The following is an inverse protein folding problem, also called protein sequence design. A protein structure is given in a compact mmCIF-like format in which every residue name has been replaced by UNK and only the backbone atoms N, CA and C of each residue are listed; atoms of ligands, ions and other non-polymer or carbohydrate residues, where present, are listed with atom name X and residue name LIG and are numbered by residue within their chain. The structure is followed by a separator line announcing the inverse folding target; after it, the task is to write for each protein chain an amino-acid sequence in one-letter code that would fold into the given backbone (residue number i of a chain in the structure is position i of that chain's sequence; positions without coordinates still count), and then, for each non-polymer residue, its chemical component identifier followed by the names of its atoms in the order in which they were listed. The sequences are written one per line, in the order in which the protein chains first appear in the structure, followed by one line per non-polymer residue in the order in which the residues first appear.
data_IF_187193316307
#
_entry.id   IF_187193316307
#
_cell.length_a   1.000
_cell.length_b   1.000
_cell.length_c   1.000
_cell.angle_alpha   90.00
_cell.angle_beta   90.00
_cell.angle_gamma   90.00
#
_symmetry.space_group_name_H-M   'P 1'
#
loop_
_entity.id
_entity.type
_entity.pdbx_description
1 polymer ?
#
# COMPACT_ATOMS: atom_id res chain seq x y z
N UNK A 1 -17.36 19.68 42.84
CA UNK A 1 -18.25 19.57 41.45
C UNK A 1 -17.81 19.27 40.58
N UNK A 2 -18.94 18.55 40.06
CA UNK A 2 -17.85 17.05 39.22
C UNK A 2 -18.71 17.47 37.57
N UNK A 3 -18.20 18.48 37.04
CA UNK A 3 -18.41 19.59 35.92
C UNK A 3 -18.72 18.04 34.77
N UNK A 4 -17.87 17.35 34.77
CA UNK A 4 -17.71 16.53 33.80
C UNK A 4 -18.22 14.63 34.09
N UNK A 5 -18.84 14.34 35.47
CA UNK A 5 -18.63 13.13 35.75
C UNK A 5 -20.07 12.42 35.21
N UNK A 6 -20.57 13.30 34.06
CA UNK A 6 -21.47 12.53 33.33
C UNK A 6 -21.16 12.64 31.78
N UNK A 7 -20.04 13.14 31.78
CA UNK A 7 -20.03 14.05 30.06
C UNK A 7 -18.91 13.08 29.00
N UNK A 8 -19.15 12.60 28.16
CA UNK A 8 -18.54 11.68 27.10
C UNK A 8 -17.27 12.59 26.75
N UNK A 9 -16.38 12.56 26.69
CA UNK A 9 -15.07 12.96 25.98
C UNK A 9 -15.25 12.95 24.82
N UNK A 10 -15.85 12.01 23.98
CA UNK A 10 -15.97 12.03 22.53
C UNK A 10 -16.79 12.03 21.51
N UNK A 11 -17.76 12.47 22.80
CA UNK A 11 -19.11 12.98 21.76
C UNK A 11 -19.49 14.88 23.24
N UNK A 12 -19.34 15.19 24.08
CA UNK A 12 -19.81 16.29 24.49
C UNK A 12 -21.39 15.74 25.35
N UNK A 13 -21.93 14.54 24.96
CA UNK A 13 -23.01 13.79 25.53
C UNK A 13 -23.37 13.34 27.15
N UNK A 14 -23.62 14.08 27.70
CA UNK A 14 -24.48 13.89 28.98
C UNK A 14 -24.75 12.61 29.08
N UNK A 15 -24.39 11.01 30.22
CA UNK A 15 -24.24 9.97 30.05
C UNK A 15 -24.30 9.18 31.20
N UNK A 16 -25.41 8.70 31.83
CA UNK A 16 -25.59 7.68 33.07
C UNK A 16 -25.15 6.76 33.13
N UNK A 17 -24.24 6.68 31.80
CA UNK A 17 -23.70 4.80 32.18
C UNK A 17 -22.23 4.64 31.59
N UNK A 18 -21.29 6.23 32.01
CA UNK A 18 -20.10 6.41 31.18
C UNK A 18 -19.19 5.79 32.40
N UNK A 19 -17.97 5.63 31.39
CA UNK A 19 -16.95 4.53 31.67
C UNK A 19 -15.80 5.32 31.84
N UNK A 20 -14.81 4.72 32.71
CA UNK A 20 -13.63 5.84 33.14
C UNK A 20 -12.08 5.54 32.15
N UNK A 21 -11.78 6.51 31.43
CA UNK A 21 -11.08 6.02 30.82
C UNK A 21 -9.37 5.66 30.85
N UNK A 22 -9.07 5.70 32.51
CA UNK A 22 -8.02 5.57 32.75
C UNK A 22 -8.35 4.35 33.62
N UNK A 23 -9.07 4.22 34.46
CA UNK A 23 -9.52 2.98 35.27
C UNK A 23 -10.32 2.03 34.13
N UNK A 24 -11.00 1.99 34.14
CA UNK A 24 -11.52 1.13 32.96
C UNK A 24 -11.34 0.58 31.72
N UNK A 25 -10.88 -1.01 31.44
CA UNK A 25 -10.70 -1.96 30.31
C UNK A 25 -12.12 -2.62 29.56
N UNK A 26 -11.65 -2.72 28.24
CA UNK A 26 -13.02 -3.58 28.00
C UNK A 26 -11.90 -5.24 26.98
N UNK A 27 -13.08 -5.90 26.63
CA UNK A 27 -13.05 -7.13 26.46
C UNK A 27 -12.60 -6.96 24.37
N UNK A 28 -11.77 -6.88 24.19
CA UNK A 28 -11.46 -6.84 22.34
C UNK A 28 -10.83 -8.32 22.21
N UNK A 29 -11.40 -8.88 21.03
CA UNK A 29 -11.04 -9.88 20.43
C UNK A 29 -10.44 -11.19 21.75
N UNK A 30 -11.25 -11.08 23.00
CA UNK A 30 -10.99 -11.60 23.77
C UNK A 30 -9.85 -11.74 25.37
N UNK A 31 -9.04 -10.38 24.84
CA UNK A 31 -8.23 -9.93 25.74
C UNK A 31 -8.85 -8.47 26.38
N UNK A 32 -8.29 -8.49 27.51
CA UNK A 32 -8.66 -7.36 28.58
C UNK A 32 -7.58 -5.89 28.20
N UNK A 33 -8.15 -4.62 27.27
CA UNK A 33 -7.33 -3.76 27.09
C UNK A 33 -8.08 -2.05 27.47
N UNK A 34 -6.86 -1.26 28.14
CA UNK A 34 -7.38 -0.31 28.61
C UNK A 34 -7.76 0.64 27.27
N UNK A 35 -8.81 1.51 28.18
CA UNK A 35 -9.82 2.27 27.21
C UNK A 35 -8.75 3.41 27.01
N UNK A 36 -7.90 3.76 27.87
CA UNK A 36 -6.45 4.73 27.34
C UNK A 36 -5.78 4.70 26.15
N UNK A 37 -5.26 3.04 26.06
CA UNK A 37 -4.78 2.57 24.93
C UNK A 37 -5.64 2.64 23.73
N UNK A 38 -6.98 2.24 23.18
CA UNK A 38 -7.93 1.74 22.55
C UNK A 38 -7.40 3.72 22.02
N UNK A 39 -7.87 4.33 22.83
CA UNK A 39 -8.31 5.63 22.18
C UNK A 39 -6.50 6.08 21.55
N UNK A 40 -5.52 5.86 22.13
CA UNK A 40 -4.24 6.18 21.56
C UNK A 40 -4.14 5.73 20.09
N UNK A 41 -4.44 4.21 20.24
CA UNK A 41 -4.60 3.77 19.26
C UNK A 41 -5.37 3.97 18.10
N UNK A 42 -6.39 4.92 18.25
CA UNK A 42 -7.51 5.01 17.71
C UNK A 42 -6.86 6.56 16.72
N UNK A 43 -6.56 7.64 17.09
CA UNK A 43 -6.64 8.77 17.61
C UNK A 43 -5.13 9.03 16.41
N UNK A 44 -5.02 9.50 15.29
CA UNK A 44 -4.06 9.52 14.48
C UNK A 44 -2.68 10.81 15.14
N UNK A 45 -1.45 9.82 15.40
CA UNK A 45 -0.30 10.83 15.83
C UNK A 45 0.32 12.42 15.06
N UNK A 46 -0.07 12.39 13.82
CA UNK A 46 -0.59 14.06 13.12
C UNK A 46 -1.58 14.63 12.62
N UNK A 47 -2.72 14.32 13.80
CA UNK A 47 -3.44 14.96 13.77
C UNK A 47 -3.33 16.12 15.13
N UNK A 48 -3.67 17.07 14.60
CA UNK A 48 -3.70 18.53 15.77
C UNK A 48 -4.72 18.19 16.78
N UNK A 49 -5.21 16.94 17.31
CA UNK A 49 -5.84 16.62 18.13
C UNK A 49 -4.82 16.49 19.59
N UNK A 50 -4.95 17.02 21.11
CA UNK A 50 -4.13 16.88 21.82
C UNK A 50 -4.24 15.19 22.29
N UNK A 51 -3.36 14.64 22.70
CA UNK A 51 -3.30 13.50 23.65
C UNK A 51 -4.37 13.59 24.95
N UNK A 52 -4.97 12.74 25.40
CA UNK A 52 -6.02 12.25 26.39
C UNK A 52 -4.90 11.99 27.45
N UNK A 53 -4.81 12.97 28.65
CA UNK A 53 -4.43 12.65 29.85
C UNK A 53 -5.17 12.33 31.16
N UNK A 54 -4.81 12.13 32.09
CA UNK A 54 -5.35 11.71 33.44
C UNK A 54 -5.37 13.28 34.08
N UNK A 55 -4.60 14.00 33.88
CA UNK A 55 -4.48 15.36 34.72
C UNK A 55 -4.95 16.20 33.97
N UNK A 56 -5.86 15.64 33.10
CA UNK A 56 -6.07 17.50 31.79
C UNK A 56 -7.84 17.41 32.23
N UNK A 57 -8.30 19.17 32.16
CA UNK A 57 -9.34 19.52 32.43
C UNK A 57 -10.33 18.95 31.56
N UNK A 58 -10.67 18.30 31.08
CA UNK A 58 -11.98 18.09 29.97
C UNK A 58 -12.19 16.69 30.63
N UNK A 59 -13.40 15.68 30.57
CA UNK A 59 -14.11 14.95 30.90
C UNK A 59 -13.30 13.26 30.71
N UNK A 60 -12.83 12.67 31.91
CA UNK A 60 -12.33 11.78 31.90
C UNK A 60 -12.97 10.69 31.46
N UNK A 61 -14.42 10.56 31.34
CA UNK A 61 -15.34 9.40 31.21
C UNK A 61 -15.83 9.35 29.35
N UNK A 62 -16.29 7.85 28.87
CA UNK A 62 -16.76 7.56 27.30
C UNK A 62 -17.76 7.42 27.70
N UNK A 63 -18.80 6.82 27.39
CA UNK A 63 -19.62 6.47 27.00
C UNK A 63 -20.10 4.88 26.10
N UNK A 64 -20.94 4.24 26.28
CA UNK A 64 -21.02 2.94 25.93
C UNK A 64 -21.09 2.47 24.31
N UNK A 65 -21.52 4.05 23.61
CA UNK A 65 -21.49 4.26 22.10
C UNK A 65 -20.33 4.47 21.54
N UNK A 66 -19.66 5.43 22.19
CA UNK A 66 -18.47 5.64 22.00
C UNK A 66 -17.53 4.70 22.09
N UNK A 67 -17.21 4.11 23.19
CA UNK A 67 -16.04 2.48 23.17
C UNK A 67 -16.71 1.81 22.52
N UNK A 68 -17.64 1.60 22.02
CA UNK A 68 -18.11 0.48 21.18
C UNK A 68 -17.81 0.74 19.50
N UNK A 69 -17.71 2.03 18.84
CA UNK A 69 -17.43 2.88 17.74
C UNK A 69 -15.94 2.55 17.89
N UNK A 70 -15.06 3.32 19.28
CA UNK A 70 -13.71 2.88 18.95
C UNK A 70 -12.89 1.69 18.82
N UNK A 71 -13.67 0.25 19.57
CA UNK A 71 -13.18 -1.15 19.46
C UNK A 71 -13.38 -1.46 18.35
N UNK A 72 -13.97 -1.14 17.43
CA UNK A 72 -14.47 -1.31 16.21
C UNK A 72 -13.51 -0.38 15.40
N UNK A 73 -12.93 0.11 15.45
CA UNK A 73 -11.47 1.21 14.68
C UNK A 73 -10.46 0.82 14.81
N UNK A 74 -10.32 0.60 16.41
CA UNK A 74 -9.32 -0.15 16.73
C UNK A 74 -8.85 -1.66 16.47
N UNK A 75 -9.96 -2.54 16.29
CA UNK A 75 -9.76 -4.22 15.78
C UNK A 75 -9.31 -4.17 13.89
N UNK A 76 -10.40 -2.89 13.49
CA UNK A 76 -10.13 -2.80 12.35
C UNK A 76 -8.97 -2.29 12.31
N UNK A 77 -7.95 -1.34 12.60
CA UNK A 77 -6.58 -0.36 12.84
C UNK A 77 -5.62 -1.59 12.57
N UNK A 78 -5.45 -2.77 13.55
CA UNK A 78 -4.87 -3.71 14.07
C UNK A 78 -4.92 -4.94 12.64
N UNK A 79 -6.17 -5.16 12.67
CA UNK A 79 -6.18 -6.25 11.31
C UNK A 79 -5.69 -5.47 9.92
N UNK A 80 -5.30 -4.18 9.98
CA UNK A 80 -5.09 -3.30 8.48
C UNK A 80 -3.09 -3.55 8.73
N UNK A 81 -2.74 -2.89 9.98
CA UNK A 81 -1.61 -2.96 10.43
C UNK A 81 -0.88 -4.32 10.33
N UNK A 82 -1.54 -5.27 10.58
CA UNK A 82 -0.97 -6.77 10.17
C UNK A 82 -0.84 -7.34 8.86
N UNK A 83 -1.63 -7.07 8.35
CA UNK A 83 -1.90 -7.22 6.94
C UNK A 83 -0.96 -6.19 5.88
N UNK A 84 -0.88 -5.35 6.02
CA UNK A 84 0.12 -4.49 5.66
C UNK A 84 1.40 -4.86 6.11
N UNK A 85 2.05 -5.29 6.71
CA UNK A 85 3.20 -5.69 7.48
C UNK A 85 3.45 -6.95 6.63
N UNK A 86 2.60 -8.19 7.04
CA UNK A 86 2.16 -9.38 5.83
C UNK A 86 2.43 -9.22 4.15
N UNK A 87 2.05 -8.06 3.61
CA UNK A 87 2.18 -7.63 2.30
C UNK A 87 3.72 -6.87 2.35
N UNK A 88 4.16 -5.91 3.04
CA UNK A 88 5.51 -5.53 3.37
C UNK A 88 6.43 -6.30 3.11
N UNK A 89 6.54 -7.44 3.50
CA UNK A 89 7.49 -8.74 3.96
C UNK A 89 7.50 -9.67 2.51
N UNK A 90 6.30 -9.74 2.08
CA UNK A 90 5.83 -10.66 0.80
C UNK A 90 6.82 -9.93 -0.67
N UNK A 91 6.35 -8.23 -0.84
CA UNK A 91 6.55 -7.56 -1.42
C UNK A 91 8.37 -7.30 -1.61
N UNK A 92 8.82 -7.33 -0.16
CA UNK A 92 10.63 -7.43 -0.22
C UNK A 92 11.07 -8.96 -0.87
N UNK A 93 10.13 -9.91 -0.38
CA UNK A 93 10.49 -11.32 -1.35
C UNK A 93 10.35 -11.27 -2.57
N UNK A 94 9.38 -11.10 -3.35
CA UNK A 94 9.38 -10.73 -4.71
C UNK A 94 10.58 -9.45 -5.10
N UNK A 95 10.95 -8.71 -4.95
CA UNK A 95 11.48 -7.83 -5.67
C UNK A 95 13.12 -8.27 -4.91
N UNK A 96 13.12 -9.49 -4.13
CA UNK A 96 14.36 -10.28 -4.10
C UNK A 96 14.27 -11.32 -5.20
N UNK A 97 13.23 -11.83 -5.31
CA UNK A 97 13.29 -12.87 -6.35
C UNK A 97 13.21 -12.29 -7.50
N UNK A 98 12.80 -11.58 -8.26
CA UNK A 98 12.82 -10.90 -9.35
C UNK A 98 14.35 -10.16 -9.82
N UNK A 99 15.21 -9.53 -8.94
CA UNK A 99 16.62 -9.23 -8.80
C UNK A 99 17.68 -10.75 -8.78
N UNK A 100 16.95 -11.84 -8.31
CA UNK A 100 17.95 -12.78 -8.30
C UNK A 100 17.95 -13.46 -9.70
N UNK A 101 16.02 -13.76 -10.68
CA UNK A 101 15.88 -13.78 -11.83
C UNK A 101 16.91 -12.85 -13.06
N UNK A 102 17.32 -11.73 -12.50
CA UNK A 102 17.88 -10.81 -13.93
C UNK A 102 19.40 -11.00 -13.47
N UNK A 103 20.03 -11.08 -11.90
CA UNK A 103 21.32 -11.39 -12.15
C UNK A 103 21.62 -12.81 -12.96
N UNK A 104 21.00 -13.88 -12.67
CA UNK A 104 21.20 -14.91 -12.95
C UNK A 104 21.08 -15.37 -14.86
N UNK A 105 20.71 -14.61 -15.39
CA UNK A 105 20.33 -14.23 -16.91
C UNK A 105 21.38 -13.98 -17.28
N UNK A 106 21.95 -12.83 -16.97
CA UNK A 106 23.45 -12.25 -16.85
C UNK A 106 24.45 -13.21 -17.11
N UNK A 107 24.18 -14.16 -15.90
CA UNK A 107 25.85 -15.19 -15.75
C UNK A 107 25.81 -16.09 -17.22
N UNK A 108 24.91 -16.71 -17.18
CA UNK A 108 24.65 -17.12 -18.54
C UNK A 108 25.29 -16.70 -20.30
N UNK A 109 25.35 -15.28 -20.35
CA UNK A 109 25.64 -15.03 -21.39
C UNK A 109 27.39 -14.92 -21.25
N UNK A 110 28.05 -15.18 -20.41
CA UNK A 110 29.37 -14.82 -20.42
C UNK A 110 30.49 -16.02 -20.53
N UNK A 111 30.03 -17.00 -21.01
CA UNK A 111 31.28 -17.84 -21.27
C UNK A 111 30.95 -18.57 -22.54
N UNK A 112 31.89 -18.24 -23.44
CA UNK A 112 31.89 -18.58 -24.56
C UNK A 112 34.02 -18.87 -24.51
N UNK A 113 33.93 -20.30 -23.64
CA UNK A 113 35.17 -21.18 -23.80
C UNK A 113 35.69 -22.02 -25.31
N UNK A 114 36.82 -21.68 -25.44
CA UNK A 114 37.27 -22.73 -27.21
C UNK A 114 37.45 -23.88 -26.52
N UNK A 115 36.90 -24.54 -27.90
CA UNK A 115 37.16 -25.88 -28.48
C UNK A 115 38.07 -27.10 -27.77
N UNK A 116 37.40 -28.04 -27.63
CA UNK A 116 37.46 -29.23 -27.75
C UNK A 116 38.07 -30.07 -27.02
N UNK A 117 38.41 -31.50 -27.39
CA UNK A 117 37.54 -32.64 -27.00
C UNK A 117 38.13 -33.28 -26.39
N UNK A 118 37.51 -34.90 -25.51
CA UNK A 118 37.64 -36.41 -25.31
C UNK A 118 36.35 -36.89 -25.40
N UNK A 119 36.03 -38.26 -25.60
CA UNK A 119 34.93 -38.97 -24.74
C UNK A 119 35.17 -39.56 -23.57
N UNK A 120 34.12 -40.18 -22.62
CA UNK A 120 32.89 -40.69 -23.29
C UNK A 120 31.99 -41.00 -21.71
N UNK A 121 31.12 -41.22 -22.30
CA UNK A 121 30.48 -42.62 -22.69
C UNK A 121 28.73 -42.53 -22.95
N UNK A 122 28.12 -44.49 -23.11
CA UNK A 122 27.11 -44.46 -23.39
C UNK A 122 25.76 -43.87 -22.25
N UNK A 123 24.21 -43.60 -22.45
CA UNK A 123 23.22 -43.85 -22.31
C UNK A 123 22.09 -44.29 -23.09
N UNK A 124 21.26 -44.68 -23.16
CA UNK A 124 20.33 -44.80 -24.11
C UNK A 124 19.08 -45.13 -23.74
N UNK A 125 17.52 -45.04 -24.45
CA UNK A 125 16.28 -45.78 -24.49
C UNK A 125 15.86 -44.73 -23.45
N UNK A 126 14.78 -43.73 -24.08
CA UNK A 126 13.47 -43.64 -23.71
C UNK A 126 13.05 -43.32 -21.67
N UNK A 127 11.31 -42.64 -21.99
CA UNK A 127 10.50 -41.45 -23.01
C UNK A 127 9.67 -40.64 -22.25
N UNK A 128 9.29 -39.92 -22.69
CA UNK A 128 8.37 -39.01 -22.89
C UNK A 128 8.09 -37.67 -22.33
N UNK A 129 7.03 -37.09 -23.39
CA UNK A 129 6.67 -35.27 -23.31
C UNK A 129 5.78 -34.97 -22.21
N UNK A 130 5.23 -34.15 -21.95
CA UNK A 130 4.70 -32.64 -21.79
C UNK A 130 4.89 -31.33 -22.22
N UNK A 131 4.09 -30.77 -23.09
CA UNK A 131 4.47 -29.52 -23.85
C UNK A 131 4.03 -28.25 -23.13
N UNK A 132 4.61 -27.29 -22.79
CA UNK A 132 4.07 -25.78 -23.00
C UNK A 132 3.29 -25.26 -22.06
N UNK A 133 2.65 -24.67 -21.69
CA UNK A 133 2.95 -23.08 -22.43
C UNK A 133 3.41 -21.51 -21.61
N UNK A 134 3.85 -20.52 -22.82
CA UNK A 134 4.11 -19.04 -22.47
C UNK A 134 4.55 -18.50 -21.34
N UNK A 135 5.59 -18.33 -20.82
CA UNK A 135 6.46 -17.19 -20.27
C UNK A 135 6.89 -16.06 -20.85
N UNK A 136 6.22 -14.91 -21.62
CA UNK A 136 6.11 -13.84 -22.46
C UNK A 136 7.48 -12.99 -21.95
N UNK A 137 8.55 -13.06 -22.53
CA UNK A 137 9.62 -12.47 -21.57
C UNK A 137 10.26 -11.28 -22.83
N UNK A 138 9.03 -10.33 -21.78
CA UNK A 138 9.27 -8.73 -22.52
C UNK A 138 11.07 -8.02 -22.69
N UNK A 139 11.50 -8.56 -23.67
CA UNK A 139 12.84 -7.77 -23.70
C UNK A 139 12.77 -6.05 -24.45
N UNK A 140 13.55 -5.72 -22.95
CA UNK A 140 13.35 -3.91 -23.62
C UNK A 140 14.23 -3.73 -24.21
N UNK A 141 14.56 -3.58 -25.70
CA UNK A 141 15.29 -2.78 -26.37
C UNK A 141 15.11 -1.28 -26.46
N UNK A 142 16.31 -1.05 -25.70
CA UNK A 142 16.85 1.02 -25.76
C UNK A 142 18.05 0.31 -26.78
N UNK A 143 17.92 1.53 -28.00
CA UNK A 143 18.43 1.72 -28.43
C UNK A 143 19.66 2.92 -28.55
N UNK A 144 21.02 3.17 -28.74
CA UNK A 144 21.65 3.90 -27.78
C UNK A 144 21.43 5.03 -29.28
N UNK A 145 21.12 6.43 -28.47
CA UNK A 145 21.67 7.70 -29.35
C UNK A 145 22.40 8.58 -29.13
N UNK A 146 22.81 9.35 -29.88
CA UNK A 146 24.44 10.07 -29.40
C UNK A 146 24.38 11.07 -29.21
N UNK A 147 25.59 12.27 -29.03
CA UNK A 147 25.10 13.11 -28.05
C UNK A 147 24.94 14.46 -28.60
N UNK A 148 24.59 15.34 -27.50
CA UNK A 148 23.88 16.80 -28.03
C UNK A 148 24.46 17.37 -27.05
N UNK A 149 24.84 18.63 -26.66
CA UNK A 149 25.04 19.26 -25.30
C UNK A 149 24.11 20.28 -25.39
N UNK A 150 23.87 20.83 -24.06
CA UNK A 150 23.90 22.46 -23.39
C UNK A 150 21.86 22.77 -23.27
N UNK A 151 21.84 23.43 -22.55
CA UNK A 151 20.81 24.17 -22.03
C UNK A 151 19.69 23.46 -21.29
N UNK A 152 19.90 24.35 -19.86
CA UNK A 152 18.41 23.85 -18.81
C UNK A 152 17.53 24.92 -18.94
N UNK A 153 16.09 24.65 -19.86
CA UNK A 153 15.18 25.50 -20.41
C UNK A 153 13.47 24.54 -19.80
N UNK A 154 13.15 25.53 -18.61
CA UNK A 154 11.98 24.45 -18.32
C UNK A 154 10.63 24.54 -19.56
N UNK A 155 10.68 24.29 -20.29
CA UNK A 155 9.67 23.52 -20.95
C UNK A 155 8.96 22.31 -20.82
N UNK A 156 8.84 21.87 -19.89
CA UNK A 156 7.70 19.95 -19.56
C UNK A 156 7.13 20.40 -21.10
N UNK A 157 7.39 19.28 -21.74
CA UNK A 157 5.98 19.33 -23.26
C UNK A 157 4.83 19.16 -22.44
N UNK A 158 3.92 19.54 -23.44
CA UNK A 158 2.32 19.85 -22.92
C UNK A 158 1.58 18.65 -22.66
N UNK A 159 0.79 18.53 -21.14
CA UNK A 159 0.61 17.27 -20.98
C UNK A 159 -0.86 17.27 -21.38
N UNK A 160 -1.06 16.55 -23.10
CA UNK A 160 -2.29 16.26 -23.98
C UNK A 160 -3.57 15.72 -23.15
N UNK A 161 -3.17 14.78 -22.25
CA UNK A 161 -4.02 14.48 -21.51
C UNK A 161 -4.51 14.52 -20.28
N UNK A 162 -5.74 14.78 -19.74
CA UNK A 162 -6.07 15.44 -18.66
C UNK A 162 -7.33 14.27 -17.87
N UNK A 163 -6.94 14.04 -16.87
CA UNK A 163 -8.44 13.09 -16.21
C UNK A 163 -9.67 14.06 -15.96
N UNK A 164 -11.10 14.39 -16.65
CA UNK A 164 -12.05 15.02 -16.30
C UNK A 164 -12.59 14.60 -15.54
N UNK A 165 -12.29 13.60 -14.64
CA UNK A 165 -13.05 13.42 -12.95
C UNK A 165 -12.18 13.58 -11.93
N UNK A 166 -10.62 14.12 -11.87
CA UNK A 166 -9.93 14.64 -10.80
C UNK A 166 -8.73 15.97 -11.64
N UNK A 167 -8.89 16.32 -12.50
CA UNK A 167 -8.08 16.88 -13.37
C UNK A 167 -6.54 16.99 -13.57
N UNK A 168 -5.82 15.48 -12.96
CA UNK A 168 -4.52 14.88 -13.13
C UNK A 168 -4.47 14.97 -14.08
N UNK A 169 -3.05 15.64 -14.78
CA UNK A 169 -2.20 15.65 -16.10
C UNK A 169 -1.48 14.51 -16.40
N UNK A 170 -1.47 14.33 -17.59
CA UNK A 170 -0.66 12.84 -18.02
C UNK A 170 -0.07 12.83 -19.33
N UNK A 171 1.17 13.02 -19.41
CA UNK A 171 1.96 12.71 -20.92
C UNK A 171 2.04 11.62 -21.63
N UNK A 172 0.98 10.47 -21.83
CA UNK A 172 0.71 9.56 -22.58
C UNK A 172 -0.14 9.14 -22.14
N UNK A 173 -1.25 8.22 -23.27
CA UNK A 173 -2.48 7.77 -23.15
C UNK A 173 -2.21 6.53 -22.11
N UNK A 174 -1.25 5.75 -22.04
CA UNK A 174 -1.64 4.83 -21.57
C UNK A 174 -1.48 4.41 -19.77
N UNK A 175 -0.68 5.91 -19.31
CA UNK A 175 -0.93 6.20 -17.88
C UNK A 175 -1.95 6.57 -17.52
N UNK A 176 -2.74 7.48 -18.69
CA UNK A 176 -4.15 8.40 -18.50
C UNK A 176 -5.48 6.96 -18.41
N UNK A 177 -5.12 5.92 -19.11
CA UNK A 177 -5.94 4.56 -18.97
C UNK A 177 -5.94 4.06 -17.99
N UNK A 178 -4.17 3.74 -17.41
CA UNK A 178 -4.06 3.40 -16.19
C UNK A 178 -4.61 3.95 -14.95
N UNK A 179 -4.62 5.36 -14.83
CA UNK A 179 -5.38 6.02 -13.59
C UNK A 179 -6.90 5.71 -13.65
N UNK A 180 -7.37 5.68 -15.18
CA UNK A 180 -8.87 5.88 -15.07
C UNK A 180 -9.39 4.43 -14.53
N UNK A 181 -8.93 3.72 -15.04
CA UNK A 181 -9.04 2.13 -14.13
C UNK A 181 -8.88 1.67 -13.22
N UNK A 182 -8.14 2.51 -12.69
CA UNK A 182 -7.70 1.94 -11.33
C UNK A 182 -8.51 3.19 -10.45
N UNK A 183 -8.44 4.56 -10.57
CA UNK A 183 -8.86 5.38 -9.51
C UNK A 183 -10.21 5.62 -9.97
N UNK A 184 -10.47 5.06 -10.88
CA UNK A 184 -12.18 5.69 -11.56
C UNK A 184 -12.62 4.71 -11.69
N UNK A 185 -12.75 3.32 -11.19
CA UNK A 185 -12.79 2.31 -11.83
C UNK A 185 -14.49 1.90 -11.99
N UNK A 186 -15.62 2.47 -11.26
CA UNK A 186 -16.95 2.65 -11.12
C UNK A 186 -17.56 3.26 -12.30
N UNK A 187 -16.67 4.65 -12.78
CA UNK A 187 -17.10 5.55 -13.70
C UNK A 187 -17.35 5.15 -15.11
N UNK A 188 -18.32 5.18 -15.93
CA UNK A 188 -18.28 4.61 -17.43
C UNK A 188 -17.39 5.33 -18.52
N UNK A 189 -16.67 4.78 -19.22
CA UNK A 189 -15.42 4.86 -19.79
C UNK A 189 -15.57 5.97 -20.98
N UNK A 190 -16.18 7.35 -20.66
CA UNK A 190 -16.17 8.41 -21.26
C UNK A 190 -14.85 8.76 -22.66
N UNK A 191 -14.80 8.21 -23.20
CA UNK A 191 -13.58 9.07 -24.50
C UNK A 191 -14.09 10.27 -24.55
N UNK A 192 -13.17 11.29 -24.28
CA UNK A 192 -13.12 12.57 -24.53
C UNK A 192 -11.62 12.79 -25.79
N UNK A 193 -12.09 12.72 -27.37
CA UNK A 193 -11.68 12.98 -28.05
C UNK A 193 -11.52 14.38 -28.03
N UNK A 194 -10.48 15.07 -28.15
CA UNK A 194 -9.71 16.34 -27.70
C UNK A 194 -10.33 17.24 -29.26
N UNK A 195 -11.23 18.04 -29.39
CA UNK A 195 -11.69 18.72 -30.85
C UNK A 195 -10.89 19.10 -31.54
N UNK A 196 -11.03 19.68 -32.88
CA UNK A 196 -9.62 20.11 -33.92
C UNK A 196 -9.71 21.45 -33.27
#
# INVERSE_FOLDING_TARGET
MEIFENICRTCGNDCLDAINIFVDSVMVQGKNVPISEIIAACTPSFASLPAVYMDDDYPQQICRVCIKKLIMVYEFNNKWLAAHNEFAVALKFEQRRNRSRISSSQATAAVTVAAAPTTTTTIDANDQLIETDEDENFVFKTEPNEGGEMEIMNHAPPTNYHCGLCGEPFHTVSAYQKHHKISHRNCEFLYYTSGQ
#
